data_IF_329043128369
#
_entry.id   IF_329043128369
#
_cell.length_a   1.000
_cell.length_b   1.000
_cell.length_c   1.000
_cell.angle_alpha   90.00
_cell.angle_beta   90.00
_cell.angle_gamma   90.00
#
_symmetry.space_group_name_H-M   'P 1'
#
loop_
_entity.id
_entity.type
_entity.pdbx_description
1 polymer ?
#
# COMPACT_ATOMS: atom_id res chain seq x y z
N UNK A 1 20.91 13.37 -35.86
CA UNK A 1 21.93 12.24 -35.35
C UNK A 1 21.57 11.64 -35.05
N UNK A 2 20.92 10.05 -35.34
CA UNK A 2 19.57 9.17 -35.25
C UNK A 2 19.39 8.17 -36.27
N UNK A 3 19.86 8.55 -37.39
CA UNK A 3 18.78 7.62 -38.59
C UNK A 3 19.79 6.69 -39.33
N UNK A 4 20.65 5.96 -38.57
CA UNK A 4 22.03 5.19 -39.11
C UNK A 4 21.80 3.71 -38.27
N UNK A 5 21.11 3.40 -36.95
CA UNK A 5 21.20 2.16 -36.35
C UNK A 5 19.71 0.80 -36.97
N UNK A 6 18.97 1.86 -37.71
CA UNK A 6 17.78 0.70 -38.41
C UNK A 6 18.37 -0.60 -39.39
N UNK A 7 19.28 -0.24 -39.80
CA UNK A 7 19.36 -0.79 -41.27
C UNK A 7 20.05 -2.14 -40.68
N UNK A 8 21.01 -2.08 -39.74
CA UNK A 8 21.80 -3.23 -39.29
C UNK A 8 21.15 -5.01 -38.61
N UNK A 9 20.02 -4.60 -38.08
CA UNK A 9 18.97 -5.47 -37.69
C UNK A 9 18.34 -6.44 -38.13
N UNK A 10 18.12 -6.03 -39.63
CA UNK A 10 17.56 -6.47 -40.35
C UNK A 10 17.89 -7.40 -41.07
N UNK A 11 19.18 -7.83 -41.02
CA UNK A 11 20.41 -8.75 -42.04
C UNK A 11 20.80 -10.16 -40.97
N UNK A 12 20.01 -10.59 -39.93
CA UNK A 12 20.26 -11.62 -39.06
C UNK A 12 19.17 -12.77 -39.47
N UNK A 13 18.17 -12.26 -39.64
CA UNK A 13 16.59 -13.69 -40.25
C UNK A 13 16.95 -14.36 -41.33
N UNK A 14 17.81 -14.50 -42.32
CA UNK A 14 17.93 -15.71 -43.32
C UNK A 14 19.07 -16.69 -43.29
N UNK A 15 19.36 -17.68 -41.86
CA UNK A 15 20.02 -18.39 -42.19
C UNK A 15 19.43 -19.70 -41.72
N UNK A 16 17.94 -20.29 -41.88
CA UNK A 16 17.61 -21.60 -41.76
C UNK A 16 17.64 -22.20 -43.25
N UNK A 17 18.57 -23.00 -42.97
CA UNK A 17 18.69 -24.14 -44.14
C UNK A 17 17.44 -25.20 -43.20
N UNK A 18 16.49 -25.62 -44.66
CA UNK A 18 15.82 -26.72 -44.42
C UNK A 18 16.66 -28.22 -44.22
N UNK A 19 15.95 -28.36 -42.61
CA UNK A 19 16.77 -29.85 -42.26
C UNK A 19 16.32 -30.46 -43.34
N UNK A 20 17.45 -31.75 -43.47
CA UNK A 20 17.05 -32.97 -44.89
C UNK A 20 16.01 -33.96 -44.02
N UNK A 21 14.59 -34.23 -44.26
CA UNK A 21 13.66 -35.21 -44.06
C UNK A 21 14.15 -36.50 -44.96
N UNK A 22 15.14 -37.07 -43.92
CA UNK A 22 15.04 -38.46 -44.46
C UNK A 22 13.89 -38.85 -43.90
N UNK A 23 13.03 -39.69 -44.71
CA UNK A 23 12.21 -40.55 -44.12
C UNK A 23 12.54 -42.10 -43.75
N UNK A 24 12.24 -42.58 -42.89
CA UNK A 24 12.19 -43.87 -41.87
C UNK A 24 11.86 -44.94 -42.99
N UNK A 25 12.75 -45.61 -43.67
CA UNK A 25 12.38 -47.15 -44.36
C UNK A 25 12.41 -47.93 -43.15
N UNK A 26 11.86 -48.55 -43.44
CA UNK A 26 11.94 -49.99 -42.41
C UNK A 26 11.12 -50.07 -41.17
N UNK A 27 9.81 -50.25 -41.12
CA UNK A 27 9.30 -51.22 -39.66
C UNK A 27 10.35 -52.10 -39.68
N UNK A 28 11.15 -52.10 -38.36
CA UNK A 28 11.88 -53.14 -37.39
C UNK A 28 11.21 -52.64 -35.97
N UNK A 29 10.46 -53.14 -35.06
CA UNK A 29 10.26 -53.35 -33.64
C UNK A 29 10.89 -54.14 -33.48
N UNK A 30 11.92 -54.61 -32.89
CA UNK A 30 12.81 -54.84 -31.68
C UNK A 30 11.80 -54.63 -30.30
N UNK A 31 10.80 -55.24 -30.05
CA UNK A 31 10.25 -55.54 -28.51
C UNK A 31 11.63 -55.69 -27.76
N UNK A 32 12.25 -54.42 -27.45
CA UNK A 32 13.29 -54.12 -26.63
C UNK A 32 12.49 -54.04 -25.28
N UNK A 33 12.28 -54.99 -24.31
CA UNK A 33 11.72 -54.98 -22.96
C UNK A 33 12.42 -53.69 -22.51
N UNK A 34 12.46 -52.65 -22.73
CA UNK A 34 12.76 -51.50 -22.07
C UNK A 34 11.97 -51.77 -20.54
N UNK A 35 12.94 -52.67 -19.94
CA UNK A 35 13.12 -52.07 -18.08
C UNK A 35 12.98 -50.85 -18.06
N UNK A 36 12.03 -49.73 -18.16
CA UNK A 36 12.11 -48.51 -17.77
C UNK A 36 12.37 -48.76 -16.27
N UNK A 37 13.60 -49.15 -15.49
CA UNK A 37 13.91 -49.11 -14.01
C UNK A 37 13.35 -47.01 -14.10
N UNK A 38 12.54 -47.20 -13.38
CA UNK A 38 11.67 -45.77 -13.17
C UNK A 38 13.03 -45.48 -11.94
N UNK A 39 13.93 -44.93 -12.21
CA UNK A 39 14.81 -45.10 -11.27
C UNK A 39 14.03 -43.60 -10.07
N UNK A 40 13.67 -44.62 -9.16
CA UNK A 40 12.48 -43.57 -7.98
C UNK A 40 13.86 -42.52 -7.26
N UNK A 41 14.02 -41.06 -7.98
CA UNK A 41 14.73 -40.61 -7.46
C UNK A 41 14.49 -40.17 -5.88
N UNK A 42 13.18 -40.83 -5.35
CA UNK A 42 13.23 -40.00 -4.23
C UNK A 42 13.17 -41.41 -3.41
N UNK A 43 13.89 -42.57 -3.43
CA UNK A 43 13.83 -43.73 -2.35
C UNK A 43 15.23 -43.50 -1.73
N UNK A 44 16.16 -42.33 -1.65
CA UNK A 44 17.02 -41.81 -0.60
C UNK A 44 16.93 -40.82 -0.26
N UNK A 45 15.72 -39.70 -0.60
CA UNK A 45 15.56 -38.34 -0.52
C UNK A 45 14.78 -38.55 0.92
N UNK A 46 15.27 -37.50 1.98
CA UNK A 46 14.27 -37.53 3.22
C UNK A 46 13.81 -35.59 3.09
N UNK A 47 12.77 -35.64 2.91
CA UNK A 47 12.25 -33.84 2.61
C UNK A 47 11.97 -33.55 4.33
N UNK A 48 12.59 -32.48 5.00
CA UNK A 48 11.98 -31.89 6.33
C UNK A 48 10.69 -30.77 6.05
N UNK A 49 10.32 -30.89 7.06
CA UNK A 49 9.26 -29.65 7.13
C UNK A 49 7.79 -29.67 5.94
N UNK A 50 7.48 -30.80 6.31
CA UNK A 50 6.71 -31.04 5.28
C UNK A 50 6.47 -31.07 3.47
N UNK A 51 7.40 -31.14 3.33
CA UNK A 51 7.89 -31.17 1.89
C UNK A 51 7.54 -32.67 1.69
N UNK A 52 7.33 -32.71 0.00
CA UNK A 52 7.24 -34.22 -0.56
C UNK A 52 8.48 -34.08 -1.69
N UNK A 53 9.14 -35.40 -2.09
CA UNK A 53 9.62 -35.21 -2.93
C UNK A 53 9.20 -35.64 -4.12
N UNK A 54 9.78 -34.83 -5.04
CA UNK A 54 9.32 -34.24 -7.00
C UNK A 54 10.28 -35.15 -7.37
N UNK A 55 10.72 -35.70 -8.23
CA UNK A 55 11.82 -35.75 -9.26
C UNK A 55 13.44 -35.93 -8.56
N UNK A 56 13.54 -36.04 -7.08
CA UNK A 56 14.88 -35.99 -5.92
C UNK A 56 14.68 -34.81 -5.51
N UNK A 57 13.88 -33.99 -5.73
CA UNK A 57 14.02 -32.81 -5.06
C UNK A 57 12.72 -32.15 -4.14
N UNK A 58 13.13 -31.78 -2.87
CA UNK A 58 11.98 -31.32 -1.87
C UNK A 58 10.82 -30.40 -2.65
N UNK A 59 10.00 -30.61 -2.24
CA UNK A 59 9.37 -29.29 -3.08
C UNK A 59 7.71 -28.85 -1.87
N UNK A 60 7.24 -28.06 -1.51
CA UNK A 60 6.30 -28.19 -0.72
C UNK A 60 5.05 -28.80 -1.98
N UNK A 61 3.91 -29.49 -0.86
CA UNK A 61 2.81 -29.86 -1.15
C UNK A 61 1.75 -28.79 -2.43
N UNK A 62 1.15 -29.25 -3.35
CA UNK A 62 0.32 -28.62 -3.93
C UNK A 62 -0.62 -27.78 -3.31
N UNK A 63 -0.65 -26.44 -3.16
CA UNK A 63 -1.18 -25.84 -2.11
C UNK A 63 -0.53 -24.73 -1.22
N UNK A 64 0.94 -25.40 -1.04
CA UNK A 64 1.91 -24.64 -0.42
C UNK A 64 2.63 -23.83 -1.22
N UNK A 65 3.65 -22.46 -0.78
CA UNK A 65 4.30 -22.19 -1.08
C UNK A 65 5.72 -22.40 0.51
N UNK A 66 7.50 -22.27 -0.33
CA UNK A 66 7.83 -22.42 0.63
C UNK A 66 8.64 -21.04 1.25
N UNK A 67 8.27 -21.44 2.43
CA UNK A 67 8.80 -19.17 3.50
C UNK A 67 10.05 -19.88 3.99
N UNK A 68 11.19 -19.12 4.50
CA UNK A 68 12.33 -19.35 4.98
C UNK A 68 12.53 -20.87 5.08
N UNK A 69 12.48 -22.13 4.55
CA UNK A 69 12.56 -23.63 4.33
C UNK A 69 11.50 -24.14 5.18
N UNK A 70 10.47 -23.46 5.54
CA UNK A 70 8.82 -23.92 5.67
C UNK A 70 7.98 -24.22 4.76
N UNK A 71 7.14 -25.40 4.67
CA UNK A 71 5.66 -25.31 3.45
C UNK A 71 4.71 -24.07 4.75
N UNK A 72 4.01 -23.43 4.12
CA UNK A 72 2.91 -22.73 4.27
C UNK A 72 2.12 -22.89 3.30
N UNK A 73 0.56 -22.25 3.72
CA UNK A 73 -0.38 -22.46 2.48
C UNK A 73 0.05 -21.42 1.57
N UNK A 74 -0.35 -21.62 0.30
CA UNK A 74 0.05 -20.11 -0.90
C UNK A 74 -0.47 -18.87 -0.39
N UNK A 75 -1.97 -19.34 -0.25
CA UNK A 75 -2.68 -17.95 0.66
C UNK A 75 -2.07 -17.05 1.60
N UNK A 76 -1.49 -17.80 2.32
CA UNK A 76 -0.70 -16.80 3.73
C UNK A 76 0.62 -16.13 3.59
N UNK A 77 0.65 -15.19 3.99
CA UNK A 77 2.06 -14.09 3.45
C UNK A 77 3.25 -14.78 4.30
N UNK A 78 4.51 -14.67 3.55
CA UNK A 78 5.61 -15.31 4.38
C UNK A 78 6.38 -13.91 4.43
N UNK A 79 6.54 -12.94 3.68
CA UNK A 79 7.01 -11.63 3.64
C UNK A 79 5.95 -10.14 3.92
N UNK A 80 6.50 -9.51 4.32
CA UNK A 80 5.48 -8.06 3.88
C UNK A 80 5.37 -7.72 2.25
N UNK A 81 6.46 -8.26 1.55
CA UNK A 81 6.11 -8.36 -0.01
C UNK A 81 5.33 -9.02 -0.53
N UNK A 82 4.63 -10.20 0.11
CA UNK A 82 3.44 -10.67 0.44
C UNK A 82 2.03 -10.49 -0.33
N UNK A 83 2.04 -9.15 0.77
CA UNK A 83 0.99 -8.27 1.20
C UNK A 83 0.76 -7.26 -0.05
N UNK A 84 -0.12 -7.25 -0.53
CA UNK A 84 -0.94 -5.79 -1.78
C UNK A 84 -0.41 -4.52 -1.19
N UNK A 85 -1.03 -4.50 0.59
CA UNK A 85 -1.10 -3.50 1.27
C UNK A 85 -1.53 -3.46 2.53
N UNK A 86 0.11 -3.45 3.37
CA UNK A 86 0.73 -4.29 4.60
C UNK A 86 1.74 -4.88 5.09
N UNK A 87 1.77 -5.12 5.75
CA UNK A 87 2.70 -5.85 6.96
C UNK A 87 2.26 -7.68 7.09
N UNK A 88 3.15 -8.49 6.72
CA UNK A 88 2.99 -10.04 7.08
C UNK A 88 3.09 -10.73 8.70
N UNK A 89 2.07 -10.77 9.37
CA UNK A 89 1.82 -11.09 10.80
C UNK A 89 1.41 -11.95 10.89
N UNK A 90 2.22 -13.57 10.97
CA UNK A 90 1.87 -14.79 11.53
C UNK A 90 1.14 -15.58 10.06
N UNK A 91 1.16 -15.37 8.98
CA UNK A 91 1.04 -15.58 7.70
C UNK A 91 -0.35 -15.02 7.32
N UNK A 92 -0.90 -13.77 8.13
CA UNK A 92 -1.77 -12.82 7.26
C UNK A 92 -1.68 -11.45 6.97
N UNK A 93 -1.93 -10.85 6.05
CA UNK A 93 -1.73 -9.71 5.61
C UNK A 93 -2.69 -8.59 6.93
N UNK A 94 -1.85 -8.19 7.45
CA UNK A 94 -2.80 -6.55 8.30
C UNK A 94 -2.35 -5.26 7.09
N UNK A 95 -3.08 -5.02 6.86
CA UNK A 95 -3.58 -3.45 6.34
C UNK A 95 -2.59 -2.31 6.95
N UNK A 96 -1.58 -1.67 6.49
CA UNK A 96 -1.01 -0.55 7.00
C UNK A 96 -1.43 0.76 6.80
N UNK A 97 -2.03 1.25 7.30
CA UNK A 97 -2.53 2.74 7.61
C UNK A 97 -2.22 3.64 7.10
N UNK A 98 -1.65 4.41 6.39
CA UNK A 98 -0.45 4.87 5.93
C UNK A 98 -1.28 6.85 6.08
N UNK A 99 -0.39 7.96 6.60
CA UNK A 99 -0.73 9.29 6.56
C UNK A 99 -1.66 10.10 5.34
N UNK A 100 -2.15 10.74 5.84
CA UNK A 100 -2.56 11.47 4.36
C UNK A 100 -1.86 11.94 3.37
N UNK A 101 -1.59 11.49 1.74
CA UNK A 101 -0.99 11.82 0.62
C UNK A 101 0.24 10.86 1.13
N UNK A 102 0.31 9.53 1.74
CA UNK A 102 1.11 8.13 1.90
C UNK A 102 0.61 7.21 1.47
N UNK A 103 1.26 6.21 0.93
CA UNK A 103 0.54 5.05 0.39
C UNK A 103 2.11 3.68 1.04
N UNK A 104 1.06 2.59 1.31
CA UNK A 104 2.54 1.85 1.74
C UNK A 104 2.82 1.10 0.61
N UNK A 105 4.45 1.25 0.33
CA UNK A 105 5.04 0.69 -0.71
C UNK A 105 6.17 0.41 0.43
N UNK A 106 6.91 -0.97 -0.60
CA UNK A 106 8.43 -1.90 0.10
C UNK A 106 8.48 -2.29 1.64
N UNK A 107 7.23 -2.03 2.59
CA UNK A 107 7.47 -1.91 4.12
C UNK A 107 7.79 -0.55 4.69
N UNK A 108 6.94 0.30 3.88
CA UNK A 108 7.04 2.15 5.01
C UNK A 108 6.11 2.53 4.16
N UNK A 109 5.31 3.50 4.80
CA UNK A 109 4.48 4.43 4.48
C UNK A 109 5.31 5.31 3.27
N UNK A 110 5.28 5.88 2.00
CA UNK A 110 5.97 6.71 1.13
C UNK A 110 4.92 7.88 0.61
N UNK A 111 5.51 8.81 0.19
CA UNK A 111 4.68 9.91 -0.30
C UNK A 111 4.16 9.07 -1.16
N UNK A 112 2.38 9.38 -1.99
CA UNK A 112 2.18 9.18 -3.02
C UNK A 112 2.69 9.38 -4.22
N UNK A 113 2.40 8.78 -5.51
CA UNK A 113 3.02 9.93 -7.04
C UNK A 113 2.55 11.40 -7.34
N UNK A 114 3.45 11.79 -7.49
CA UNK A 114 2.83 13.65 -7.32
C UNK A 114 3.23 14.40 -6.38
N UNK A 115 3.14 13.05 -5.02
CA UNK A 115 3.90 14.27 -3.83
C UNK A 115 5.28 13.85 -3.21
N UNK A 116 5.94 15.16 -2.44
CA UNK A 116 6.71 15.40 -1.68
C UNK A 116 6.79 15.23 -0.19
N UNK A 117 8.03 14.45 0.18
CA UNK A 117 7.61 14.92 1.68
C UNK A 117 8.52 15.96 2.24
N UNK A 118 7.51 16.89 2.95
CA UNK A 118 8.08 18.48 3.05
C UNK A 118 8.73 18.40 5.01
N UNK A 119 9.91 18.32 4.87
CA UNK A 119 10.50 17.92 6.43
C UNK A 119 10.29 19.22 7.56
N UNK A 120 9.74 20.61 7.01
CA UNK A 120 9.77 21.40 7.75
C UNK A 120 7.92 21.38 7.98
N UNK A 121 7.69 20.73 7.23
CA UNK A 121 5.75 20.93 7.36
C UNK A 121 5.64 19.41 8.26
N UNK A 122 6.60 18.16 8.32
CA UNK A 122 6.47 17.00 8.63
C UNK A 122 5.49 16.01 7.64
N UNK A 123 4.94 15.98 6.61
CA UNK A 123 4.22 15.19 5.94
C UNK A 123 4.28 15.68 4.79
N UNK A 124 3.33 14.58 3.80
CA UNK A 124 3.85 14.44 2.17
C UNK A 124 2.57 15.64 2.08
N UNK A 125 3.22 16.47 0.77
CA UNK A 125 2.59 17.48 0.00
C UNK A 125 3.11 17.66 -1.61
N UNK A 126 1.74 18.03 -1.99
CA UNK A 126 1.87 18.00 -3.97
C UNK A 126 3.44 19.10 -3.77
N UNK A 127 3.81 18.03 -5.05
CA UNK A 127 5.19 18.53 -5.35
C UNK A 127 5.11 19.74 -5.81
N UNK A 128 3.65 20.46 -6.14
CA UNK A 128 3.90 21.68 -6.42
C UNK A 128 3.61 22.88 -5.16
N UNK A 129 3.61 22.74 -4.15
CA UNK A 129 3.14 23.31 -2.67
C UNK A 129 4.77 23.60 -3.05
N UNK A 130 4.43 24.78 -2.20
CA UNK A 130 5.69 25.39 -1.18
C UNK A 130 5.66 24.68 0.58
N UNK A 131 6.87 24.16 0.42
CA UNK A 131 7.48 23.42 1.26
C UNK A 131 7.62 24.22 2.95
N UNK A 132 8.68 25.31 1.69
CA UNK A 132 9.75 26.27 2.83
C UNK A 132 9.30 27.74 2.50
N UNK A 133 9.47 29.07 3.26
CA UNK A 133 9.60 30.15 2.95
C UNK A 133 10.49 30.70 1.46
N UNK A 134 11.77 29.88 1.48
CA UNK A 134 12.60 30.22 0.67
C UNK A 134 12.19 28.95 -0.76
N UNK A 135 11.37 28.78 -0.60
CA UNK A 135 10.55 28.05 -2.32
C UNK A 135 9.92 29.23 -3.15
N UNK A 136 9.34 30.49 -2.22
CA UNK A 136 8.66 31.45 -2.61
C UNK A 136 9.50 32.62 -3.21
N UNK A 137 8.92 33.42 -4.31
CA UNK A 137 9.68 34.46 -4.55
C UNK A 137 10.09 35.59 -3.27
N UNK A 138 10.86 36.98 -3.88
CA UNK A 138 10.82 37.51 -2.56
C UNK A 138 10.00 38.15 -2.08
N UNK A 139 9.69 38.64 -1.13
CA UNK A 139 8.04 39.15 -0.37
C UNK A 139 6.88 38.13 -0.22
N UNK A 140 7.15 37.28 -0.48
CA UNK A 140 6.36 36.24 -0.46
C UNK A 140 6.73 34.91 0.69
N UNK A 141 5.69 34.44 1.80
CA UNK A 141 5.80 33.72 2.19
C UNK A 141 5.01 32.55 1.72
N UNK A 142 5.60 31.37 1.93
CA UNK A 142 4.86 30.20 2.06
C UNK A 142 3.93 30.07 3.01
N UNK A 143 2.57 29.69 2.71
CA UNK A 143 1.36 29.18 3.33
C UNK A 143 1.52 27.86 3.31
N UNK A 144 1.45 27.22 4.74
CA UNK A 144 1.79 25.38 5.08
C UNK A 144 0.50 24.88 4.35
N UNK A 145 0.99 23.63 4.10
CA UNK A 145 -0.25 22.68 3.72
C UNK A 145 -1.28 22.32 4.79
N UNK A 146 -2.27 22.56 4.99
CA UNK A 146 -3.03 22.21 6.06
C UNK A 146 -4.59 21.41 5.81
N UNK A 147 -4.86 20.53 6.58
CA UNK A 147 -6.28 19.79 6.25
C UNK A 147 -7.09 20.24 6.84
N UNK A 148 -8.40 20.61 6.79
CA UNK A 148 -9.45 20.80 7.34
C UNK A 148 -10.82 20.24 7.44
N UNK A 149 -11.31 20.12 8.38
CA UNK A 149 -12.58 19.12 8.40
C UNK A 149 -13.44 19.79 9.62
N UNK A 150 -14.70 19.67 9.69
CA UNK A 150 -15.62 19.86 11.10
C UNK A 150 -16.35 18.84 11.21
N UNK A 151 -15.98 18.55 12.84
CA UNK A 151 -16.71 17.51 13.42
C UNK A 151 -17.82 18.19 14.02
N UNK A 152 -19.19 17.17 13.82
CA UNK A 152 -20.06 18.01 14.22
C UNK A 152 -20.80 16.82 15.26
N UNK A 153 -21.21 16.98 16.39
CA UNK A 153 -21.78 16.40 17.66
C UNK A 153 -23.30 16.62 17.39
N UNK A 154 -23.97 15.41 17.48
CA UNK A 154 -25.72 16.03 17.50
C UNK A 154 -26.30 14.90 18.51
N UNK A 155 -26.75 15.36 19.67
CA UNK A 155 -27.71 15.05 21.04
C UNK A 155 -28.96 14.93 20.33
N UNK A 156 -29.64 14.22 20.14
CA UNK A 156 -31.86 14.48 20.14
C UNK A 156 -31.31 15.82 18.82
N UNK A 157 -32.51 16.51 18.89
CA UNK A 157 -32.26 17.70 17.50
C UNK A 157 -31.26 18.67 17.51
N UNK A 158 -30.07 19.01 18.46
CA UNK A 158 -29.27 19.73 18.72
C UNK A 158 -27.86 19.53 18.02
N UNK A 159 -27.13 20.09 16.93
CA UNK A 159 -26.24 19.86 16.35
C UNK A 159 -25.29 21.30 16.75
N UNK A 160 -24.37 20.50 16.90
CA UNK A 160 -22.90 21.73 17.02
C UNK A 160 -22.05 21.22 16.30
N UNK A 161 -21.25 21.80 15.52
CA UNK A 161 -20.12 21.76 14.61
C UNK A 161 -18.85 22.52 15.31
N UNK A 162 -17.60 22.06 14.76
CA UNK A 162 -16.88 23.06 15.19
C UNK A 162 -15.70 22.35 14.23
N UNK A 163 -14.57 23.63 13.71
CA UNK A 163 -13.58 23.29 12.17
C UNK A 163 -12.38 22.90 13.40
N UNK A 164 -11.78 21.44 12.88
CA UNK A 164 -10.35 21.42 12.97
C UNK A 164 -9.29 21.46 12.33
N UNK A 165 -8.60 21.81 11.73
CA UNK A 165 -7.31 21.92 11.40
C UNK A 165 -6.26 20.67 11.76
N UNK A 166 -4.89 20.13 10.94
CA UNK A 166 -4.08 19.09 11.20
C UNK A 166 -3.24 19.65 12.33
N UNK A 167 -3.56 20.92 13.23
CA UNK A 167 -2.53 21.40 13.97
C UNK A 167 -2.47 21.41 15.71
N UNK A 168 -3.15 20.05 15.59
CA UNK A 168 -3.19 19.37 17.16
C UNK A 168 -3.63 20.22 18.09
N UNK A 169 -5.08 21.32 17.28
CA UNK A 169 -5.95 22.04 18.95
C UNK A 169 -6.80 21.05 19.02
N UNK A 170 -6.86 20.93 20.91
CA UNK A 170 -7.81 20.62 21.24
C UNK A 170 -9.20 21.32 21.74
N UNK A 171 -10.28 20.98 21.13
CA UNK A 171 -11.79 21.84 21.38
C UNK A 171 -12.33 21.16 22.30
N UNK A 172 -13.67 22.37 23.37
CA UNK A 172 -14.87 21.64 24.14
C UNK A 172 -15.84 22.23 23.28
N UNK A 173 -16.77 21.11 23.10
CA UNK A 173 -18.15 21.10 22.83
C UNK A 173 -18.78 20.87 23.89
N UNK A 174 -19.59 21.80 24.04
CA UNK A 174 -20.68 21.95 24.83
C UNK A 174 -22.00 21.41 24.70
N UNK A 175 -22.99 19.96 24.65
CA UNK A 175 -24.24 20.11 24.05
C UNK A 175 -24.88 19.10 24.90
N UNK A 176 -26.28 20.32 25.71
CA UNK A 176 -27.24 19.53 26.25
C UNK A 176 -26.59 19.46 27.56
N UNK A 177 -25.75 20.20 28.01
CA UNK A 177 -25.06 20.07 29.44
C UNK A 177 -23.97 18.85 29.57
N UNK A 178 -23.97 18.55 28.43
CA UNK A 178 -23.01 17.11 28.09
C UNK A 178 -21.22 18.12 27.39
N UNK A 179 -20.12 17.79 28.48
CA UNK A 179 -18.85 18.23 27.64
C UNK A 179 -18.22 17.07 26.71
N UNK A 180 -17.83 17.64 25.59
CA UNK A 180 -16.51 16.81 24.68
C UNK A 180 -15.58 17.37 24.52
N UNK A 181 -14.51 17.19 25.22
CA UNK A 181 -12.72 17.44 24.88
C UNK A 181 -12.22 16.81 23.84
N UNK A 182 -12.40 17.17 22.79
CA UNK A 182 -11.98 16.26 21.49
C UNK A 182 -10.72 16.68 20.99
N UNK A 183 -10.17 15.99 20.26
CA UNK A 183 -8.33 16.44 20.30
C UNK A 183 -8.68 15.80 18.69
N UNK A 184 -7.76 16.46 17.31
CA UNK A 184 -7.55 14.97 16.31
C UNK A 184 -6.22 14.46 16.06
N UNK A 185 -6.00 13.67 16.07
CA UNK A 185 -4.77 12.73 16.70
C UNK A 185 -4.00 12.83 14.92
N UNK A 186 -4.88 11.93 14.21
CA UNK A 186 -4.28 11.58 12.84
C UNK A 186 -5.58 11.99 12.05
N UNK A 187 -4.97 12.17 10.81
CA UNK A 187 -5.35 12.36 9.67
C UNK A 187 -5.03 10.67 8.35
N UNK A 188 -5.85 10.61 8.29
CA UNK A 188 -5.48 8.80 6.99
C UNK A 188 -6.27 9.53 5.73
N UNK A 189 -5.48 8.33 4.73
CA UNK A 189 -5.74 8.87 3.83
C UNK A 189 -6.42 8.47 2.87
N UNK A 190 -7.75 7.87 3.51
CA UNK A 190 -8.74 7.61 3.17
C UNK A 190 -10.36 8.73 3.58
N UNK A 191 -9.81 9.75 4.01
CA UNK A 191 -10.13 11.34 4.62
C UNK A 191 -10.93 10.76 5.79
N UNK A 192 -10.49 9.57 6.49
CA UNK A 192 -11.22 9.46 8.06
C UNK A 192 -10.15 9.93 8.59
N UNK A 193 -10.47 10.91 10.07
CA UNK A 193 -9.65 11.28 11.10
C UNK A 193 -9.85 10.54 12.29
N UNK A 194 -8.71 10.53 13.24
CA UNK A 194 -8.89 9.86 14.36
C UNK A 194 -9.19 10.88 15.24
N UNK A 195 -10.24 10.79 16.22
CA UNK A 195 -10.14 11.78 17.36
C UNK A 195 -9.62 11.41 18.62
N UNK A 196 -9.03 11.92 19.55
CA UNK A 196 -9.42 11.76 21.06
C UNK A 196 -10.70 12.41 21.97
N UNK A 197 -11.88 11.89 22.15
CA UNK A 197 -12.89 12.51 22.49
C UNK A 197 -13.31 11.65 23.96
N UNK A 198 -13.07 12.27 25.05
CA UNK A 198 -13.03 11.77 26.56
C UNK A 198 -12.38 10.96 27.04
N UNK A 199 -11.27 10.92 26.65
CA UNK A 199 -9.93 9.45 26.25
C UNK A 199 -10.43 8.62 25.85
N UNK A 200 -11.03 8.82 24.97
CA UNK A 200 -12.04 7.37 23.77
C UNK A 200 -11.27 7.93 22.60
N UNK A 201 -10.40 6.68 21.55
CA UNK A 201 -9.58 7.22 20.43
C UNK A 201 -11.32 6.36 19.48
N UNK A 202 -11.41 7.61 18.67
CA UNK A 202 -12.39 7.26 17.47
C UNK A 202 -12.14 7.56 16.54
N UNK A 203 -12.09 6.58 15.82
CA UNK A 203 -11.95 6.96 14.24
C UNK A 203 -13.14 7.20 12.96
N UNK A 204 -13.20 8.50 12.76
CA UNK A 204 -14.30 8.59 11.94
C UNK A 204 -14.13 9.08 10.53
N UNK A 205 -14.71 8.47 9.58
CA UNK A 205 -14.78 8.01 8.09
C UNK A 205 -15.78 9.62 7.85
N UNK A 206 -15.00 9.75 6.50
CA UNK A 206 -16.03 10.71 6.12
C UNK A 206 -17.47 10.27 5.60
N UNK A 207 -18.05 11.06 5.74
CA UNK A 207 -19.54 10.78 5.22
C UNK A 207 -20.16 9.24 6.14
N UNK A 208 -20.10 9.05 6.72
CA UNK A 208 -20.43 8.03 8.04
C UNK A 208 -20.23 8.92 9.67
N UNK A 209 -21.69 8.09 10.17
CA UNK A 209 -21.86 8.77 11.33
C UNK A 209 -21.43 7.48 12.39
N UNK A 210 -20.92 7.54 13.59
CA UNK A 210 -20.38 6.90 14.58
C UNK A 210 -21.59 7.32 16.04
N UNK A 211 -21.99 6.90 16.72
CA UNK A 211 -22.91 6.43 18.14
C UNK A 211 -21.55 6.70 18.94
N UNK A 212 -21.99 7.76 19.75
CA UNK A 212 -21.36 7.64 21.22
C UNK A 212 -21.64 7.96 22.17
N UNK A 213 -22.09 7.05 23.21
CA UNK A 213 -23.06 7.19 24.45
C UNK A 213 -24.52 7.66 23.82
N UNK A 214 -24.77 8.76 23.87
CA UNK A 214 -26.36 9.34 23.72
C UNK A 214 -25.90 10.55 21.81
N UNK A 215 -24.75 10.53 21.51
CA UNK A 215 -24.66 11.37 20.62
C UNK A 215 -24.23 10.84 19.15
N UNK A 216 -24.32 11.42 18.21
CA UNK A 216 -23.81 10.96 17.20
C UNK A 216 -22.96 11.61 16.33
N UNK A 217 -21.92 11.56 16.31
CA UNK A 217 -20.74 11.92 15.56
C UNK A 217 -20.91 11.73 14.17
N UNK A 218 -20.19 12.92 13.06
CA UNK A 218 -19.85 13.03 11.74
C UNK A 218 -19.02 13.98 11.46
N UNK A 219 -18.36 13.67 10.29
CA UNK A 219 -17.58 15.20 9.77
C UNK A 219 -18.15 15.49 9.04
N UNK A 220 -17.71 17.07 8.64
CA UNK A 220 -18.74 17.75 7.55
C UNK A 220 -17.94 18.59 6.97
N UNK A 221 -17.17 17.95 5.58
CA UNK A 221 -16.37 19.11 4.66
C UNK A 221 -14.76 18.14 5.07
N UNK A 222 -14.06 18.15 3.73
CA UNK A 222 -12.25 17.81 4.34
C UNK A 222 -11.92 18.44 3.17
N UNK A 223 -11.54 19.97 2.92
CA UNK A 223 -10.39 20.38 2.49
C UNK A 223 -9.24 20.74 2.93
N UNK A 224 -7.98 20.25 1.35
CA UNK A 224 -6.99 21.16 1.56
C UNK A 224 -6.94 23.03 1.67
N UNK A 225 -6.07 23.55 2.21
CA UNK A 225 -5.78 24.46 2.40
C UNK A 225 -4.33 24.85 2.71
N UNK A 226 -3.78 26.23 1.91
CA UNK A 226 -2.61 26.47 1.78
C UNK A 226 -1.46 25.64 0.90
N UNK A 227 -0.30 25.55 0.90
CA UNK A 227 0.73 24.82 -0.38
C UNK A 227 1.18 26.09 -1.33
N UNK A 228 0.92 27.21 -0.95
CA UNK A 228 0.84 28.07 -1.83
C UNK A 228 2.14 29.56 -1.09
N UNK A 229 2.76 30.06 -2.25
CA UNK A 229 3.19 31.55 -1.69
C UNK A 229 2.19 32.53 -1.99
N UNK A 230 1.92 33.42 -0.65
CA UNK A 230 1.45 34.56 -0.51
C UNK A 230 2.30 35.82 0.13
N UNK A 231 1.96 36.93 -1.06
CA UNK A 231 2.41 37.81 -0.24
C UNK A 231 2.40 38.38 1.05
N UNK A 232 3.62 38.82 1.71
CA UNK A 232 3.63 39.67 2.72
C UNK A 232 2.71 40.46 2.86
N UNK A 233 2.02 40.43 4.17
CA UNK A 233 1.25 42.12 4.39
C UNK A 233 1.88 42.83 5.06
N UNK A 234 2.54 44.16 4.55
CA UNK A 234 2.75 45.20 5.15
C UNK A 234 2.21 45.71 6.48
#
# INVERSE_FOLDING_TARGET
MGSRYLLILLLILASCEPALQTTPTSEYQPTVDIVQETTDLCKDVECPNEQVCNQGECECKTGMKRCDGRCIPSEECCTDKDCEQGTCKKGECTTVECSIGEEYNEGECQCQEGMIYCADQKKCIDKNDCCRHQECDSFQRCVPTNYKTSLCIKIAEKKLCKTFADQERSELYTVLDTDFRVEPTNWWNDQSITFEINNQTIRLPQNKTITLENATLFLEGFEKIGGYCKEDED
#
